data_IF_908419744507
#
_entry.id   IF_908419744507
#
_cell.length_a   1.000
_cell.length_b   1.000
_cell.length_c   1.000
_cell.angle_alpha   90.00
_cell.angle_beta   90.00
_cell.angle_gamma   90.00
#
_symmetry.space_group_name_H-M   'P 1'
#
loop_
_entity.id
_entity.type
_entity.pdbx_description
1 polymer ?
#
# COMPACT_ATOMS: atom_id res chain seq x y z
N UNK A 1 -10.30 17.83 68.76
CA UNK A 1 -8.92 18.46 68.35
C UNK A 1 -8.45 17.98 66.88
N UNK A 2 -8.29 18.75 65.97
CA UNK A 2 -7.53 18.36 64.75
C UNK A 2 -6.68 18.03 65.03
N UNK A 3 -6.07 17.31 63.20
CA UNK A 3 -4.29 17.20 63.00
C UNK A 3 -3.43 17.94 62.81
N UNK A 4 -2.60 18.93 63.69
CA UNK A 4 -1.52 19.47 63.63
C UNK A 4 -0.57 19.46 62.83
N UNK A 5 -0.42 20.10 61.70
CA UNK A 5 0.75 19.85 60.74
C UNK A 5 2.17 19.61 61.40
N UNK A 6 3.13 18.95 61.12
CA UNK A 6 4.15 18.90 61.64
C UNK A 6 5.55 19.30 60.91
N UNK A 7 6.68 19.59 60.73
CA UNK A 7 7.82 20.02 59.89
C UNK A 7 8.46 18.55 59.74
N UNK A 8 9.11 18.42 58.75
CA UNK A 8 10.10 17.59 58.15
C UNK A 8 11.43 17.29 58.86
N UNK A 9 11.29 17.56 60.16
CA UNK A 9 13.05 17.37 61.03
C UNK A 9 12.87 16.28 62.18
N UNK A 10 13.74 15.96 62.91
CA UNK A 10 13.92 15.21 63.96
C UNK A 10 12.88 15.74 64.91
N UNK A 11 12.41 14.62 65.78
CA UNK A 11 11.30 15.08 67.18
C UNK A 11 12.26 14.66 67.98
N UNK A 12 12.22 15.54 68.93
CA UNK A 12 14.03 15.37 69.98
C UNK A 12 13.11 15.34 71.28
N UNK A 13 11.67 14.90 71.08
CA UNK A 13 10.97 14.78 72.49
C UNK A 13 10.76 13.23 72.18
N UNK A 14 11.50 12.40 73.32
CA UNK A 14 11.39 10.49 72.92
C UNK A 14 9.95 10.24 72.98
N UNK A 15 8.82 10.61 73.82
CA UNK A 15 7.59 10.44 73.67
C UNK A 15 6.98 10.55 72.58
N UNK A 16 6.53 11.94 72.05
CA UNK A 16 6.19 12.28 70.56
C UNK A 16 6.87 11.52 69.31
N UNK A 17 7.95 11.17 69.65
CA UNK A 17 8.64 10.47 67.97
C UNK A 17 8.32 9.03 68.26
N UNK A 18 8.55 8.38 69.40
CA UNK A 18 8.02 6.92 69.79
C UNK A 18 5.91 6.40 69.25
N UNK A 19 5.95 7.93 69.77
CA UNK A 19 4.24 7.40 69.13
C UNK A 19 4.02 8.02 67.56
N UNK A 20 5.09 8.76 67.32
CA UNK A 20 5.09 9.17 65.80
C UNK A 20 5.21 7.80 64.75
N UNK A 21 6.66 7.45 65.25
CA UNK A 21 6.76 6.64 64.94
C UNK A 21 6.07 5.01 64.52
N UNK A 22 5.22 4.87 65.88
CA UNK A 22 4.53 3.59 65.88
C UNK A 22 3.35 3.72 64.64
N UNK A 23 2.57 5.28 64.71
CA UNK A 23 1.57 5.81 63.95
C UNK A 23 1.93 5.29 62.01
N UNK A 24 2.85 5.91 61.96
CA UNK A 24 3.65 6.42 60.34
C UNK A 24 4.29 5.32 60.18
N UNK A 25 4.83 3.94 61.18
CA UNK A 25 5.40 2.53 60.79
C UNK A 25 3.98 1.84 60.53
N UNK A 26 3.19 1.72 61.49
CA UNK A 26 1.74 1.16 60.39
C UNK A 26 0.60 1.62 59.43
N UNK A 27 0.78 2.90 59.26
CA UNK A 27 0.73 3.83 58.05
C UNK A 27 1.14 3.46 57.17
N UNK A 28 2.07 3.05 56.76
CA UNK A 28 3.14 2.38 55.88
C UNK A 28 3.60 1.23 55.31
N UNK A 29 2.80 0.71 56.37
CA UNK A 29 2.95 -0.38 56.07
C UNK A 29 1.53 -1.11 55.38
N UNK A 30 -0.05 -0.43 56.05
CA UNK A 30 -0.68 -0.16 55.12
C UNK A 30 -1.01 0.02 53.93
N UNK A 31 -0.49 1.38 53.63
CA UNK A 31 -0.28 1.80 52.46
C UNK A 31 0.94 1.12 51.14
N UNK A 32 1.62 0.04 52.04
CA UNK A 32 2.68 -0.59 50.79
C UNK A 32 1.57 -2.37 50.62
N UNK A 33 0.75 -2.29 51.71
CA UNK A 33 -0.26 -3.33 51.49
C UNK A 33 -1.01 -3.10 50.71
N UNK A 34 -1.57 -2.21 50.50
CA UNK A 34 -3.05 -1.70 49.90
C UNK A 34 -2.07 -1.92 48.29
N UNK A 35 -1.38 -1.21 48.11
CA UNK A 35 -0.13 -1.06 46.83
C UNK A 35 -0.11 -1.75 46.34
N UNK A 36 0.64 -2.70 47.02
CA UNK A 36 0.55 -4.10 46.46
C UNK A 36 -0.69 -4.89 45.88
N UNK A 37 -1.37 -5.05 46.63
CA UNK A 37 -2.86 -5.68 46.10
C UNK A 37 -3.52 -5.36 45.00
N UNK A 38 -3.30 -3.96 44.86
CA UNK A 38 -3.54 -2.72 43.53
C UNK A 38 -2.77 -3.17 42.44
N UNK A 39 -1.30 -3.30 42.68
CA UNK A 39 -0.80 -3.82 41.53
C UNK A 39 -0.79 -5.09 40.93
N UNK A 40 -0.76 -6.21 41.82
CA UNK A 40 -0.92 -7.57 41.64
C UNK A 40 -2.83 -7.73 40.63
N UNK A 41 -3.60 -6.66 41.28
CA UNK A 41 -4.62 -7.03 40.15
C UNK A 41 -4.58 -6.39 38.94
N UNK A 42 -4.14 -5.35 38.87
CA UNK A 42 -3.54 -4.97 37.40
C UNK A 42 -3.36 -5.43 36.51
N UNK A 43 -2.05 -6.46 37.39
CA UNK A 43 -1.21 -6.78 36.48
C UNK A 43 -1.98 -8.13 35.76
N UNK A 44 -3.20 -9.21 36.82
CA UNK A 44 -3.73 -9.91 36.69
C UNK A 44 -4.84 -9.48 35.44
N UNK A 45 -5.75 -8.40 35.49
CA UNK A 45 -6.25 -7.24 34.52
C UNK A 45 -5.50 -7.31 32.92
N UNK A 46 -4.40 -6.94 33.00
CA UNK A 46 -3.47 -6.84 31.93
C UNK A 46 -3.06 -8.11 31.18
N UNK A 47 -2.79 -8.96 32.18
CA UNK A 47 -2.60 -10.62 31.43
C UNK A 47 -3.94 -11.06 30.87
N UNK A 48 -5.22 -11.19 31.73
CA UNK A 48 -6.36 -11.30 31.41
C UNK A 48 -6.71 -10.68 29.73
N UNK A 49 -6.72 -9.65 29.11
CA UNK A 49 -6.59 -9.08 28.10
C UNK A 49 -5.55 -9.40 27.21
N UNK A 50 -4.51 -9.39 27.38
CA UNK A 50 -3.29 -9.82 26.52
C UNK A 50 -3.81 -11.20 25.97
N UNK A 51 -4.33 -11.69 27.22
CA UNK A 51 -4.83 -13.82 26.63
C UNK A 51 -6.45 -13.60 25.69
N UNK A 52 -7.15 -12.32 25.89
CA UNK A 52 -7.99 -12.34 25.02
C UNK A 52 -7.65 -12.31 23.20
N UNK A 53 -7.05 -11.25 23.54
CA UNK A 53 -6.20 -10.85 22.21
C UNK A 53 -5.61 -11.66 21.67
N UNK A 54 -4.83 -12.25 22.22
CA UNK A 54 -3.65 -13.38 21.34
C UNK A 54 -4.67 -14.46 21.46
N UNK A 55 -5.94 -15.27 21.88
CA UNK A 55 -6.75 -15.82 21.60
C UNK A 55 -7.96 -15.37 20.14
N UNK A 56 -8.09 -14.29 19.89
CA UNK A 56 -8.78 -13.36 18.67
C UNK A 56 -7.52 -13.66 17.92
N UNK A 57 -6.17 -13.15 17.81
CA UNK A 57 -5.32 -13.10 17.01
C UNK A 57 -4.82 -14.56 16.32
N UNK A 58 -5.03 -15.76 17.29
CA UNK A 58 -4.63 -16.54 16.52
C UNK A 58 -5.61 -17.80 15.99
N UNK A 59 -7.41 -17.24 16.43
CA UNK A 59 -8.13 -17.03 15.51
C UNK A 59 -8.21 -16.45 14.20
N UNK A 60 -7.90 -15.22 13.96
CA UNK A 60 -7.55 -14.55 12.72
C UNK A 60 -6.80 -15.19 11.70
N UNK A 61 -5.70 -15.44 12.77
CA UNK A 61 -4.18 -15.85 11.88
C UNK A 61 -4.32 -17.84 11.61
N UNK A 62 -5.22 -18.13 11.98
CA UNK A 62 -6.16 -19.61 11.93
C UNK A 62 -7.27 -19.60 10.29
N UNK A 63 -8.24 -18.22 10.70
CA UNK A 63 -8.63 -17.96 9.02
C UNK A 63 -7.72 -17.36 7.89
N UNK A 64 -6.68 -16.77 8.20
CA UNK A 64 -5.97 -16.63 7.24
C UNK A 64 -5.50 -17.83 6.31
N UNK A 65 -4.50 -18.74 6.88
CA UNK A 65 -3.98 -19.91 6.94
C UNK A 65 -5.23 -20.48 5.78
N UNK A 66 -6.34 -20.85 6.35
CA UNK A 66 -7.32 -21.31 5.59
C UNK A 66 -7.67 -20.97 4.21
N UNK A 67 -7.50 -19.27 4.25
CA UNK A 67 -7.92 -18.82 3.30
C UNK A 67 -6.79 -18.71 2.04
N UNK A 68 -5.55 -19.28 2.72
CA UNK A 68 -4.28 -19.68 1.56
C UNK A 68 -4.82 -20.94 0.87
N UNK A 69 -5.55 -21.70 1.74
CA UNK A 69 -5.52 -23.17 1.41
C UNK A 69 -4.39 -24.48 2.33
N UNK A 70 -4.23 -23.65 3.36
CA UNK A 70 -3.60 -24.34 4.36
C UNK A 70 -3.80 -24.91 5.27
N UNK A 71 -3.23 -25.82 6.26
CA UNK A 71 -4.50 -26.05 7.71
C UNK A 71 -5.62 -26.75 7.60
N UNK A 72 -6.18 -27.20 6.51
CA UNK A 72 -7.65 -27.59 6.47
C UNK A 72 -8.07 -28.56 6.84
N UNK A 73 -7.07 -29.74 7.43
CA UNK A 73 -7.42 -30.76 8.02
C UNK A 73 -8.61 -30.83 9.18
N UNK A 74 -8.94 -29.74 9.99
CA UNK A 74 -10.25 -29.76 10.99
C UNK A 74 -11.27 -29.10 10.72
N UNK A 75 -10.95 -28.59 9.23
CA UNK A 75 -12.50 -28.28 8.25
C UNK A 75 -13.45 -29.36 8.61
N UNK A 76 -14.55 -29.37 8.68
CA UNK A 76 -15.63 -30.30 8.40
C UNK A 76 -15.96 -29.79 6.49
N UNK A 77 -16.65 -30.84 5.68
CA UNK A 77 -17.00 -30.58 4.51
C UNK A 77 -17.88 -29.50 4.20
N UNK A 78 -18.67 -29.31 5.35
CA UNK A 78 -19.66 -27.60 4.68
C UNK A 78 -18.85 -26.85 5.30
N UNK A 79 -18.08 -26.57 6.03
CA UNK A 79 -17.13 -25.40 6.27
C UNK A 79 -15.82 -25.26 5.51
N UNK A 80 -15.30 -25.89 4.29
CA UNK A 80 -14.94 -26.45 3.60
C UNK A 80 -15.69 -25.72 1.90
N UNK A 81 -16.70 -26.05 1.90
CA UNK A 81 -17.47 -26.07 1.16
C UNK A 81 -18.09 -24.23 1.03
N UNK A 82 -18.45 -23.98 2.39
CA UNK A 82 -18.37 -22.72 2.56
C UNK A 82 -17.39 -21.55 2.27
N UNK A 83 -16.29 -22.04 2.45
CA UNK A 83 -14.67 -21.33 1.36
C UNK A 83 -14.80 -21.36 0.97
N UNK A 84 -14.83 -22.47 0.14
CA UNK A 84 -14.71 -22.68 -1.47
C UNK A 84 -15.26 -21.28 -2.40
N UNK A 85 -16.64 -21.60 -1.93
CA UNK A 85 -17.48 -20.50 -2.16
C UNK A 85 -16.99 -18.97 -1.93
N UNK A 86 -16.99 -18.61 -0.85
CA UNK A 86 -16.19 -17.44 -0.18
C UNK A 86 -15.28 -17.10 -1.11
N UNK A 87 -14.38 -17.99 -1.13
CA UNK A 87 -12.79 -17.41 -2.11
C UNK A 87 -13.73 -17.59 -3.64
N UNK A 88 -14.40 -17.95 -4.32
CA UNK A 88 -14.80 -18.11 -5.48
C UNK A 88 -15.62 -16.63 -5.69
N UNK A 89 -16.66 -16.39 -4.27
CA UNK A 89 -17.45 -15.07 -5.24
C UNK A 89 -16.42 -14.16 -4.83
N UNK A 90 -15.21 -13.91 -3.89
CA UNK A 90 -14.47 -12.84 -4.30
C UNK A 90 -13.63 -12.74 -5.35
N UNK A 91 -12.97 -13.83 -5.79
CA UNK A 91 -12.19 -13.94 -7.06
C UNK A 91 -12.97 -13.17 -8.42
N UNK A 92 -13.84 -13.78 -8.44
CA UNK A 92 -15.21 -13.47 -9.29
C UNK A 92 -14.72 -11.81 -9.43
N UNK A 93 -15.64 -11.06 -7.82
CA UNK A 93 -15.25 -9.70 -7.91
C UNK A 93 -13.98 -9.23 -8.36
N UNK A 94 -12.74 -9.36 -7.58
CA UNK A 94 -11.80 -9.29 -7.97
C UNK A 94 -11.09 -9.02 -9.28
N UNK A 95 -11.94 -10.10 -10.24
CA UNK A 95 -11.32 -10.38 -11.95
C UNK A 95 -12.63 -8.96 -12.50
N UNK A 96 -13.67 -9.06 -11.84
CA UNK A 96 -14.68 -8.24 -12.46
C UNK A 96 -14.10 -6.40 -12.24
N UNK A 97 -13.47 -6.69 -11.00
CA UNK A 97 -12.98 -5.49 -10.76
C UNK A 97 -12.15 -4.66 -11.38
N UNK A 98 -10.85 -5.67 -11.33
CA UNK A 98 -9.63 -5.62 -12.17
C UNK A 98 -10.29 -5.38 -13.35
N UNK A 99 -11.00 -5.96 -14.19
CA UNK A 99 -11.19 -5.82 -15.76
C UNK A 99 -11.76 -4.22 -16.37
N UNK A 100 -12.77 -3.84 -15.06
CA UNK A 100 -13.85 -2.73 -15.69
C UNK A 100 -12.72 -1.81 -15.33
N UNK A 101 -11.52 -1.62 -14.29
CA UNK A 101 -10.69 -0.36 -14.42
C UNK A 101 -9.74 -0.78 -15.50
N UNK A 102 -9.30 -1.86 -16.11
CA UNK A 102 -8.56 -1.53 -17.35
C UNK A 102 -9.44 -1.09 -18.63
N UNK A 103 -10.82 -1.26 -18.71
CA UNK A 103 -11.95 -1.28 -19.80
C UNK A 103 -11.80 0.69 -19.50
N UNK A 104 -11.69 0.76 -18.53
CA UNK A 104 -12.03 2.34 -18.23
C UNK A 104 -10.82 2.96 -18.84
N UNK A 105 -9.53 2.78 -18.13
CA UNK A 105 -8.60 3.16 -18.63
C UNK A 105 -8.52 3.66 -20.03
N UNK A 106 -8.56 1.79 -20.90
CA UNK A 106 -8.32 2.10 -22.01
C UNK A 106 -9.44 3.32 -22.67
N UNK A 107 -10.74 3.08 -22.46
CA UNK A 107 -11.72 4.26 -23.16
C UNK A 107 -11.08 5.67 -22.72
N UNK A 108 -10.70 6.06 -21.26
CA UNK A 108 -10.41 7.65 -21.31
C UNK A 108 -8.65 7.69 -22.09
N UNK A 109 -8.23 6.82 -21.83
CA UNK A 109 -7.08 7.00 -23.55
C UNK A 109 -7.01 6.99 -25.06
N UNK A 110 -8.13 6.06 -25.45
CA UNK A 110 -8.87 6.61 -26.52
C UNK A 110 -9.50 7.69 -26.61
N UNK A 111 -9.83 8.00 -26.05
CA UNK A 111 -10.71 9.45 -25.56
C UNK A 111 -9.40 10.67 -25.85
N UNK A 112 -8.80 10.43 -25.14
CA UNK A 112 -7.39 11.51 -25.07
C UNK A 112 -6.32 11.41 -26.50
N UNK A 113 -6.43 10.65 -26.77
CA UNK A 113 -5.78 10.06 -28.17
C UNK A 113 -6.77 10.87 -29.24
N UNK A 114 -8.07 10.69 -29.60
CA UNK A 114 -8.83 10.93 -30.41
C UNK A 114 -8.70 12.69 -30.30
N UNK A 115 -8.93 13.24 -28.66
CA UNK A 115 -9.18 14.81 -29.24
C UNK A 115 -7.39 15.39 -29.36
N UNK A 116 -5.85 14.77 -29.52
CA UNK A 116 -5.20 15.24 -29.54
C UNK A 116 -5.22 15.41 -30.78
N UNK A 117 -5.25 14.05 -31.30
CA UNK A 117 -5.70 13.35 -32.98
C UNK A 117 -5.96 15.07 -33.65
N UNK A 118 -7.31 15.26 -33.18
CA UNK A 118 -8.20 16.36 -33.96
C UNK A 118 -7.38 17.78 -33.42
N UNK A 119 -6.70 17.81 -32.47
CA UNK A 119 -6.02 19.20 -32.29
C UNK A 119 -4.90 19.42 -33.24
N UNK A 120 -3.90 17.97 -33.59
CA UNK A 120 -2.69 18.04 -34.22
C UNK A 120 -3.44 18.51 -35.87
N UNK A 121 -4.46 17.49 -36.08
CA UNK A 121 -4.85 17.86 -37.76
C UNK A 121 -5.23 19.26 -37.96
N UNK A 122 -6.18 20.20 -36.92
CA UNK A 122 -6.23 21.18 -36.71
C UNK A 122 -4.41 22.06 -36.81
N UNK A 123 -4.04 22.28 -35.99
CA UNK A 123 -2.56 22.85 -35.82
C UNK A 123 -2.09 22.52 -36.79
N UNK A 124 -1.85 21.23 -37.89
CA UNK A 124 -1.13 20.84 -39.49
C UNK A 124 -1.71 21.92 -40.72
N UNK A 125 -3.26 21.91 -40.43
CA UNK A 125 -3.79 22.93 -41.26
C UNK A 125 -3.61 24.45 -40.78
N UNK A 126 -3.10 25.01 -39.84
CA UNK A 126 -3.44 26.18 -39.35
C UNK A 126 -1.24 26.20 -40.28
N UNK A 127 -0.95 25.83 -39.87
CA UNK A 127 0.61 25.85 -39.98
C UNK A 127 0.60 26.13 -42.02
N UNK A 128 -0.07 25.46 -42.58
CA UNK A 128 -0.21 25.52 -43.94
C UNK A 128 -1.21 26.30 -44.59
N UNK A 129 -2.33 27.05 -44.09
CA UNK A 129 -2.56 28.27 -43.88
C UNK A 129 -1.72 29.70 -44.05
N UNK A 130 -1.10 29.46 -42.70
CA UNK A 130 0.28 30.34 -42.41
C UNK A 130 1.08 30.59 -43.40
N UNK A 131 1.79 29.27 -44.12
CA UNK A 131 2.79 29.22 -44.83
C UNK A 131 2.47 29.77 -46.51
N UNK A 132 0.89 29.68 -46.59
CA UNK A 132 0.31 30.36 -47.86
C UNK A 132 0.05 31.74 -47.41
N UNK A 133 -0.40 32.19 -46.42
CA UNK A 133 -0.55 33.82 -46.34
C UNK A 133 1.27 34.48 -46.29
N UNK A 134 2.00 33.84 -45.63
CA UNK A 134 3.10 34.29 -45.61
C UNK A 134 3.63 34.36 -47.15
N UNK A 135 3.52 33.37 -47.56
CA UNK A 135 3.60 33.54 -49.46
C UNK A 135 3.36 34.23 -50.15
N UNK A 136 2.38 34.73 -49.90
CA UNK A 136 1.72 35.99 -50.27
C UNK A 136 2.09 37.70 -50.06
N UNK A 137 2.98 37.19 -49.17
CA UNK A 137 3.14 38.57 -47.77
C UNK A 137 4.77 39.14 -48.40
N UNK A 138 5.45 37.91 -48.40
CA UNK A 138 7.30 38.23 -48.94
C UNK A 138 6.98 38.06 -51.08
N UNK A 139 6.98 39.29 -51.37
CA UNK A 139 6.85 39.60 -52.64
C UNK A 139 7.20 41.18 -52.99
N UNK A 140 8.33 41.66 -52.71
CA UNK A 140 9.31 42.37 -53.46
C UNK A 140 9.86 41.92 -54.28
N UNK A 141 9.39 42.18 -55.73
CA UNK A 141 9.91 41.78 -57.01
C UNK A 141 11.69 41.29 -57.30
N UNK A 142 11.28 40.48 -58.23
CA UNK A 142 12.53 39.89 -59.12
C UNK A 142 13.64 39.99 -58.39
N UNK A 143 14.23 38.86 -58.69
CA UNK A 143 15.79 38.69 -59.27
C UNK A 143 15.98 37.03 -59.38
N UNK A 144 16.69 36.13 -59.86
CA UNK A 144 17.06 35.46 -60.91
C UNK A 144 18.19 34.23 -59.85
N UNK A 145 18.29 33.49 -60.29
CA UNK A 145 19.46 32.24 -59.59
C UNK A 145 18.71 31.25 -59.34
N UNK A 146 18.28 30.05 -59.64
CA UNK A 146 17.90 29.07 -59.13
C UNK A 146 19.19 28.26 -58.61
N UNK A 147 18.88 26.98 -57.53
CA UNK A 147 19.70 25.67 -57.58
C UNK A 147 18.87 24.44 -57.35
N UNK A 148 19.34 23.72 -57.99
CA UNK A 148 18.96 22.15 -57.22
C UNK A 148 18.15 21.82 -56.99
N UNK A 149 17.65 20.83 -57.62
CA UNK A 149 16.54 19.14 -57.16
C UNK A 149 17.12 18.29 -57.12
N UNK A 150 17.63 18.13 -55.69
CA UNK A 150 18.14 16.98 -55.37
C UNK A 150 16.80 15.92 -54.15
N UNK A 151 16.11 14.70 -55.44
CA UNK A 151 15.47 14.41 -54.74
C UNK A 151 16.38 13.12 -54.21
N UNK A 152 16.56 13.33 -52.56
CA UNK A 152 17.13 12.46 -51.65
C UNK A 152 16.27 11.88 -50.66
N UNK A 153 16.16 10.27 -51.16
CA UNK A 153 15.94 9.32 -50.49
C UNK A 153 15.08 9.87 -49.01
N UNK A 154 13.75 8.45 -49.03
CA UNK A 154 13.08 8.77 -47.57
C UNK A 154 12.19 7.70 -47.77
N UNK A 155 12.49 6.52 -47.92
CA UNK A 155 11.75 4.80 -48.05
C UNK A 155 12.16 4.86 -47.13
N UNK A 156 10.93 4.52 -45.98
CA UNK A 156 11.20 3.22 -44.97
C UNK A 156 11.48 4.26 -43.25
N UNK A 157 10.45 4.92 -42.86
CA UNK A 157 10.29 4.58 -41.53
C UNK A 157 8.93 4.79 -40.68
N UNK A 158 7.82 4.05 -41.14
CA UNK A 158 7.07 3.77 -40.64
C UNK A 158 6.81 2.38 -40.52
N UNK A 159 7.44 1.45 -39.58
CA UNK A 159 6.96 0.00 -39.31
C UNK A 159 5.27 0.36 -38.73
N UNK A 160 4.25 0.00 -39.28
CA UNK A 160 2.99 -0.28 -38.58
C UNK A 160 2.85 -1.37 -38.04
N UNK A 161 2.94 -1.70 -36.71
CA UNK A 161 3.30 -2.44 -35.94
C UNK A 161 1.73 -3.12 -35.99
N UNK A 162 1.46 -3.90 -36.34
CA UNK A 162 0.54 -4.93 -36.24
C UNK A 162 0.39 -5.47 -34.87
N UNK A 163 -0.30 -5.46 -34.23
CA UNK A 163 -0.60 -6.05 -32.62
C UNK A 163 -1.36 -7.16 -33.00
N UNK A 164 -0.13 -8.62 -32.88
CA UNK A 164 -0.37 -9.58 -32.97
C UNK A 164 -0.83 -9.88 -31.88
N UNK A 165 -2.41 -10.75 -31.45
CA UNK A 165 -3.08 -10.95 -30.31
C UNK A 165 -1.53 -12.32 -29.67
N UNK A 166 -1.15 -11.59 -28.94
CA UNK A 166 -0.07 -12.79 -28.19
C UNK A 166 -0.98 -13.14 -26.71
N UNK A 167 -2.22 -14.03 -27.36
CA UNK A 167 -2.82 -14.97 -26.29
C UNK A 167 -1.49 -16.42 -26.12
N UNK A 168 -0.43 -16.04 -25.06
CA UNK A 168 0.33 -17.01 -24.84
C UNK A 168 0.43 -17.36 -23.09
N UNK A 169 -0.93 -17.59 -22.94
CA UNK A 169 -1.02 -18.83 -21.32
C UNK A 169 -0.16 -20.19 -22.15
N UNK A 170 1.17 -20.49 -21.28
CA UNK A 170 1.80 -21.32 -21.30
C UNK A 170 3.27 -21.07 -21.02
N UNK A 171 3.61 -21.81 -19.68
CA UNK A 171 4.19 -22.01 -18.88
C UNK A 171 5.64 -22.70 -20.63
N UNK A 172 6.96 -21.99 -20.07
CA UNK A 172 7.91 -21.85 -20.94
C UNK A 172 9.22 -22.72 -19.68
N UNK A 173 9.34 -23.92 -19.85
CA UNK A 173 10.38 -25.06 -19.39
C UNK A 173 11.55 -24.12 -19.93
N UNK A 174 12.40 -23.24 -19.20
CA UNK A 174 13.65 -23.15 -19.49
C UNK A 174 14.86 -24.12 -19.29
N UNK A 175 15.78 -24.56 -20.23
CA UNK A 175 16.36 -25.84 -19.88
C UNK A 175 17.54 -25.81 -18.32
N UNK A 176 17.16 -26.80 -17.73
CA UNK A 176 18.32 -26.96 -16.53
C UNK A 176 19.80 -26.37 -16.63
N UNK A 177 20.03 -25.25 -16.65
CA UNK A 177 21.60 -24.93 -16.76
C UNK A 177 22.13 -24.75 -15.26
N UNK A 178 23.21 -25.78 -14.46
CA UNK A 178 22.84 -25.69 -13.00
C UNK A 178 24.20 -24.43 -13.03
N UNK A 179 24.07 -23.69 -12.20
CA UNK A 179 25.13 -22.93 -11.84
C UNK A 179 24.90 -21.82 -10.33
N UNK A 180 25.79 -22.12 -9.38
CA UNK A 180 26.17 -21.76 -7.91
C UNK A 180 25.41 -20.90 -7.46
N UNK A 181 25.43 -20.86 -6.01
CA UNK A 181 24.35 -19.72 -5.24
C UNK A 181 25.03 -18.45 -5.18
N UNK A 182 24.07 -17.50 -5.20
CA UNK A 182 24.27 -15.85 -4.11
C UNK A 182 23.03 -15.18 -4.11
N UNK A 183 22.94 -14.33 -2.38
CA UNK A 183 21.70 -14.08 -2.07
C UNK A 183 20.98 -12.90 -2.57
N UNK A 184 19.88 -12.69 -3.16
CA UNK A 184 19.44 -11.61 -3.93
C UNK A 184 18.52 -11.01 -3.20
N UNK A 185 18.68 -10.51 -2.24
CA UNK A 185 17.44 -8.92 -1.77
C UNK A 185 16.12 -9.34 -2.50
N UNK A 186 15.06 -9.61 -1.38
CA UNK A 186 14.25 -8.71 -1.26
C UNK A 186 13.07 -7.96 -2.23
N UNK A 187 12.59 -8.65 -3.38
CA UNK A 187 11.57 -8.47 -3.75
C UNK A 187 10.37 -7.53 -3.23
N UNK A 188 9.91 -6.70 -2.37
CA UNK A 188 9.10 -5.88 -1.98
C UNK A 188 8.33 -4.96 -2.83
N UNK A 189 7.23 -5.07 -3.88
CA UNK A 189 7.09 -4.32 -4.60
C UNK A 189 6.70 -2.58 -3.48
N UNK A 190 7.28 -1.65 -4.09
CA UNK A 190 6.46 -0.72 -3.58
C UNK A 190 4.85 -0.19 -3.90
N UNK A 191 4.53 0.53 -2.80
CA UNK A 191 3.22 0.05 -2.41
C UNK A 191 2.11 1.28 -3.08
N UNK A 192 1.48 0.91 -3.63
CA UNK A 192 0.36 1.64 -4.16
C UNK A 192 -0.42 2.46 -2.88
N UNK A 193 -0.25 3.56 -2.87
CA UNK A 193 -1.10 4.55 -2.51
C UNK A 193 -1.36 5.93 -2.90
N UNK A 194 -2.28 6.80 -2.72
CA UNK A 194 -2.97 7.76 -3.78
C UNK A 194 -2.32 8.76 -4.08
#
# INVERSE_FOLDING_TARGET
MGRGRVELKRIENKINRQVTFAKRRNGLLKKAYELSVLCDAEELSSQQEYLKLKARYEALQRSQRNLLGEDLGPLSSKELESLERQLDMSLKQIRSTRTQYMLDQLTDLQRKEHMLNEANKTLKQRLVEGYQVNSMQLNPSAEDVGFGRQAAHGDVFFHALECEPTLQIGYQPDPITVVTAGPSVNNYMPGWLP
#
